data_IF_041947712534
#
_entry.id   IF_041947712534
#
_cell.length_a   1.000
_cell.length_b   1.000
_cell.length_c   1.000
_cell.angle_alpha   90.00
_cell.angle_beta   90.00
_cell.angle_gamma   90.00
#
_symmetry.space_group_name_H-M   'P 1'
#
loop_
_entity.id
_entity.type
_entity.pdbx_description
1 polymer ?
#
# COMPACT_ATOMS: atom_id res chain seq x y z
N UNK A 1 -17.11 13.68 -6.98
CA UNK A 1 -16.36 13.42 -8.16
C UNK A 1 -15.43 12.53 -7.91
N UNK A 2 -15.04 11.19 -8.48
CA UNK A 2 -14.65 10.22 -8.78
C UNK A 2 -13.04 10.55 -7.92
N UNK A 3 -12.89 9.30 -7.02
CA UNK A 3 -11.41 9.56 -6.97
C UNK A 3 -10.68 8.08 -7.17
N UNK A 4 -9.61 8.32 -7.48
CA UNK A 4 -8.67 7.18 -7.35
C UNK A 4 -7.39 7.10 -6.31
N UNK A 5 -7.59 6.11 -5.11
CA UNK A 5 -6.70 6.51 -4.20
C UNK A 5 -5.14 5.70 -4.62
N UNK A 6 -4.33 6.32 -4.23
CA UNK A 6 -2.71 6.00 -4.09
C UNK A 6 -2.01 6.05 -2.57
N UNK A 7 -1.81 4.71 -2.08
CA UNK A 7 -1.72 4.89 -0.73
C UNK A 7 0.11 4.30 -0.66
N UNK A 8 0.21 5.31 0.09
CA UNK A 8 1.85 6.40 0.17
C UNK A 8 2.66 6.00 -1.03
N UNK A 9 2.31 7.80 -1.52
CA UNK A 9 2.46 8.20 -2.63
C UNK A 9 4.47 8.43 -2.97
N UNK A 10 4.95 7.28 -2.44
CA UNK A 10 6.37 7.57 -2.46
C UNK A 10 7.10 7.45 -3.83
N UNK A 11 8.12 8.33 -4.68
CA UNK A 11 9.09 7.43 -5.55
C UNK A 11 7.81 8.27 -6.92
N UNK A 12 8.05 6.75 -7.45
CA UNK A 12 7.71 6.54 -9.17
C UNK A 12 5.71 6.53 -8.80
N UNK A 13 5.14 6.39 -7.82
CA UNK A 13 3.77 6.40 -7.53
C UNK A 13 2.98 7.94 -7.77
N UNK A 14 3.89 8.76 -7.59
CA UNK A 14 3.68 10.16 -8.04
C UNK A 14 3.21 10.43 -9.82
N UNK A 15 3.64 8.90 -10.19
CA UNK A 15 3.19 9.10 -11.94
C UNK A 15 2.17 9.16 -12.05
N UNK A 16 1.45 8.32 -11.20
CA UNK A 16 -0.22 7.87 -10.96
C UNK A 16 -0.78 9.07 -10.99
N UNK A 17 -0.41 10.18 -10.36
CA UNK A 17 -1.51 11.21 -10.20
C UNK A 17 -1.75 11.72 -12.12
N UNK A 18 -0.94 11.98 -12.62
CA UNK A 18 -1.11 12.47 -14.35
C UNK A 18 -1.96 11.25 -15.01
N UNK A 19 -2.00 10.02 -14.38
CA UNK A 19 -2.60 9.00 -14.88
C UNK A 19 -3.95 8.76 -14.34
N UNK A 20 -4.09 9.37 -13.21
CA UNK A 20 -5.55 9.51 -12.56
C UNK A 20 -6.37 10.78 -13.66
N UNK A 21 -5.52 11.55 -13.06
CA UNK A 21 -6.23 12.41 -13.86
C UNK A 21 -6.69 12.52 -15.38
N UNK A 22 -6.10 11.84 -16.45
CA UNK A 22 -6.37 11.67 -17.66
C UNK A 22 -7.89 10.72 -17.70
N UNK A 23 -7.91 9.67 -16.33
CA UNK A 23 -9.33 9.44 -16.55
C UNK A 23 -10.49 10.34 -16.19
N UNK A 24 -10.23 11.43 -16.08
CA UNK A 24 -11.00 12.36 -15.29
C UNK A 24 -11.40 11.77 -13.90
N UNK A 25 -10.39 11.57 -13.07
CA UNK A 25 -10.70 11.38 -11.66
C UNK A 25 -9.93 11.73 -10.90
N UNK A 26 -10.21 12.32 -9.59
CA UNK A 26 -8.88 13.04 -8.74
C UNK A 26 -8.41 11.99 -7.61
N UNK A 27 -7.16 12.37 -7.85
CA UNK A 27 -5.93 11.39 -7.05
C UNK A 27 -6.42 11.79 -5.44
N UNK A 28 -6.91 10.91 -5.20
CA UNK A 28 -6.21 10.80 -3.41
C UNK A 28 -5.01 10.17 -2.78
N UNK A 29 -4.45 10.48 -2.13
CA UNK A 29 -3.02 10.31 -1.83
C UNK A 29 -3.71 9.95 -0.09
N UNK A 30 -3.46 8.66 0.68
CA UNK A 30 -4.00 7.83 1.67
C UNK A 30 -2.51 7.43 2.22
N UNK A 31 -2.53 8.12 3.67
CA UNK A 31 -1.54 7.78 4.43
C UNK A 31 -1.51 6.51 5.55
N UNK A 32 -0.99 5.38 5.46
CA UNK A 32 -1.22 4.24 6.61
C UNK A 32 -1.11 5.52 8.18
N UNK A 33 -1.38 4.91 9.15
CA UNK A 33 -1.80 5.02 10.45
C UNK A 33 0.11 4.48 10.83
N UNK A 34 1.42 4.80 10.34
CA UNK A 34 2.54 4.79 11.16
C UNK A 34 3.00 6.25 12.03
N UNK A 35 2.48 5.37 13.44
CA UNK A 35 3.06 6.04 14.47
C UNK A 35 4.80 5.91 14.91
N UNK A 36 5.41 6.99 14.63
CA UNK A 36 6.99 7.01 15.05
C UNK A 36 8.00 7.09 13.76
N UNK A 37 7.63 6.76 12.45
CA UNK A 37 8.73 7.28 11.93
C UNK A 37 8.87 8.57 11.24
N UNK A 38 9.74 9.15 12.17
CA UNK A 38 9.88 10.44 11.42
C UNK A 38 10.52 10.84 10.16
N UNK A 39 11.09 9.66 9.47
CA UNK A 39 12.01 9.42 7.98
C UNK A 39 10.57 9.53 7.37
N UNK A 40 9.99 8.97 7.71
CA UNK A 40 8.45 8.63 7.00
C UNK A 40 7.24 10.61 6.80
N UNK A 41 7.49 10.95 7.95
CA UNK A 41 7.04 12.00 8.08
C UNK A 41 7.23 13.03 7.15
N UNK A 42 8.52 13.99 7.57
CA UNK A 42 9.20 14.12 6.64
C UNK A 42 9.05 14.12 5.10
N UNK A 43 9.69 12.99 4.81
CA UNK A 43 9.58 12.48 2.87
C UNK A 43 7.67 12.76 2.46
N UNK A 44 6.87 12.51 3.60
CA UNK A 44 5.36 12.92 3.18
C UNK A 44 4.76 14.18 3.29
N UNK A 45 5.79 15.35 3.92
CA UNK A 45 5.49 16.59 3.76
C UNK A 45 6.50 16.98 2.61
N UNK A 46 7.37 16.89 2.01
CA UNK A 46 7.74 16.60 0.91
C UNK A 46 7.17 16.30 0.09
N UNK A 47 6.81 15.09 -0.59
CA UNK A 47 5.80 15.28 -1.27
C UNK A 47 4.04 16.34 -1.19
N UNK A 48 3.54 16.07 -0.45
CA UNK A 48 2.62 16.35 -0.20
C UNK A 48 2.57 18.05 -0.48
N UNK A 49 3.93 18.60 -0.49
CA UNK A 49 4.33 19.76 -0.82
C UNK A 49 4.46 20.35 -2.18
N UNK A 50 4.81 18.76 -3.30
CA UNK A 50 5.20 19.16 -4.39
C UNK A 50 3.46 18.74 -4.44
N UNK A 51 3.25 17.76 -4.80
CA UNK A 51 1.63 17.90 -5.62
C UNK A 51 0.84 18.83 -5.54
N UNK A 52 0.68 19.54 -4.39
CA UNK A 52 -0.31 20.82 -4.06
C UNK A 52 -1.48 20.08 -3.57
N UNK A 53 -2.63 21.37 -4.73
CA UNK A 53 -3.85 21.11 -4.74
C UNK A 53 -4.67 20.00 -5.85
N UNK A 54 -3.30 19.37 -6.76
CA UNK A 54 -3.70 18.29 -7.28
C UNK A 54 -4.31 17.30 -7.17
N UNK A 55 -3.83 16.79 -5.82
CA UNK A 55 -4.60 15.56 -5.08
C UNK A 55 -5.33 16.16 -3.80
N UNK A 56 -6.62 15.30 -3.10
CA UNK A 56 -6.91 15.22 -1.82
C UNK A 56 -5.71 14.36 -1.12
N UNK A 57 -5.73 14.51 0.28
CA UNK A 57 -4.83 13.81 1.06
C UNK A 57 -6.02 13.44 1.97
N UNK A 58 -5.89 12.44 2.61
CA UNK A 58 -6.51 11.46 3.54
C UNK A 58 -5.39 10.56 4.57
N UNK A 59 -5.60 10.48 6.21
CA UNK A 59 -5.17 9.69 6.79
C UNK A 59 -5.16 8.79 7.42
N UNK A 60 -5.50 7.65 7.00
CA UNK A 60 -5.72 6.36 8.54
C UNK A 60 -5.49 7.05 9.53
N UNK A 61 -6.78 6.96 10.24
CA UNK A 61 -6.94 7.29 11.69
C UNK A 61 -6.51 5.87 12.67
N UNK A 62 -7.26 6.12 13.97
CA UNK A 62 -6.92 5.20 14.74
C UNK A 62 -8.62 4.06 14.70
N UNK A 63 -9.63 5.07 14.38
CA UNK A 63 -10.88 4.59 13.76
C UNK A 63 -11.10 3.57 12.21
N UNK A 64 -10.60 3.15 11.80
CA UNK A 64 -10.25 2.31 10.81
C UNK A 64 -11.81 2.43 10.16
N UNK A 65 -13.41 2.01 10.41
CA UNK A 65 -14.43 2.02 9.93
C UNK A 65 -14.63 3.67 9.90
N UNK A 66 -14.57 4.86 10.84
CA UNK A 66 -14.97 5.86 10.31
C UNK A 66 -13.88 6.43 9.20
N UNK A 67 -12.26 5.81 9.18
CA UNK A 67 -12.03 6.04 8.08
C UNK A 67 -12.46 5.53 6.41
N UNK A 68 -12.90 4.35 6.59
CA UNK A 68 -13.33 3.30 5.59
C UNK A 68 -14.96 4.69 4.73
N UNK A 69 -15.85 5.06 5.59
CA UNK A 69 -16.21 5.77 5.59
C UNK A 69 -16.11 7.16 4.91
N UNK A 70 -15.58 8.03 5.13
CA UNK A 70 -14.36 8.69 4.42
C UNK A 70 -14.21 8.50 3.13
N UNK A 71 -13.93 7.53 2.78
CA UNK A 71 -13.44 7.12 1.66
C UNK A 71 -14.62 6.96 0.60
N UNK A 72 -15.43 6.52 1.07
CA UNK A 72 -17.06 6.07 0.47
C UNK A 72 -17.64 7.39 0.07
N UNK A 73 -17.64 8.43 1.12
CA UNK A 73 -18.27 9.79 1.07
C UNK A 73 -17.48 10.30 -0.32
N UNK A 74 -16.26 10.30 -0.37
CA UNK A 74 -15.11 10.52 -1.14
C UNK A 74 -15.30 9.86 -2.82
N UNK A 75 -16.12 9.14 -2.84
CA UNK A 75 -16.12 7.79 -3.93
C UNK A 75 -15.37 7.58 -4.90
N UNK A 76 -14.14 6.55 -3.41
CA UNK A 76 -13.50 6.40 -4.02
C UNK A 76 -13.84 5.09 -5.07
N UNK A 77 -12.95 4.77 -6.37
CA UNK A 77 -13.74 3.59 -6.88
C UNK A 77 -12.07 2.45 -7.05
N UNK A 78 -11.21 3.07 -6.86
CA UNK A 78 -10.16 2.14 -7.15
C UNK A 78 -8.82 2.32 -6.17
N UNK A 79 -8.21 1.86 -5.72
CA UNK A 79 -6.72 2.08 -4.44
C UNK A 79 -5.76 1.21 -5.18
N UNK A 80 -4.41 1.99 -5.39
CA UNK A 80 -3.47 1.53 -5.44
C UNK A 80 -2.29 1.32 -4.29
N UNK A 81 -1.44 0.31 -4.31
CA UNK A 81 -0.50 0.73 -3.70
C UNK A 81 0.68 1.53 -4.16
N UNK A 82 1.48 2.40 -3.62
CA UNK A 82 2.58 3.53 -4.48
C UNK A 82 3.64 2.94 -3.55
N UNK A 83 3.54 1.96 -3.05
CA UNK A 83 4.79 1.69 -2.08
C UNK A 83 4.72 0.62 -1.90
N UNK A 84 5.58 -0.57 -1.41
CA UNK A 84 5.78 -1.90 -0.75
C UNK A 84 4.58 -1.63 0.70
N UNK A 85 5.11 -0.11 1.20
CA UNK A 85 4.71 0.02 2.68
C UNK A 85 3.25 0.43 2.63
N UNK A 86 2.36 0.40 1.38
CA UNK A 86 0.89 0.84 1.31
C UNK A 86 0.26 -0.40 0.70
N UNK A 87 1.16 -1.63 0.64
CA UNK A 87 0.13 -2.70 0.15
C UNK A 87 -0.53 -3.12 0.79
N UNK A 88 -0.41 -3.29 2.13
CA UNK A 88 -1.29 -3.92 3.37
C UNK A 88 -2.69 -3.14 3.17
N UNK A 89 -2.29 -2.02 3.00
CA UNK A 89 -3.80 -0.85 3.51
C UNK A 89 -4.59 -1.17 2.53
N UNK A 90 -3.89 -1.41 1.40
CA UNK A 90 -4.35 -1.33 -0.39
C UNK A 90 -5.26 -2.04 -0.22
N UNK A 91 -4.66 -3.82 -0.05
CA UNK A 91 -5.46 -4.70 -0.18
C UNK A 91 -7.16 -4.85 0.89
N UNK A 92 -6.42 -4.11 1.84
CA UNK A 92 -7.43 -4.12 3.14
C UNK A 92 -8.37 -3.58 2.81
N UNK A 93 -8.38 -2.26 2.32
CA UNK A 93 -8.97 -0.66 1.79
C UNK A 93 -10.00 -1.65 0.63
N UNK A 94 -9.65 -2.13 -0.44
CA UNK A 94 -9.99 -2.81 -1.44
C UNK A 94 -10.91 -4.29 -1.21
N UNK A 95 -10.71 -4.49 -0.11
CA UNK A 95 -12.12 -5.50 0.40
C UNK A 95 -12.61 -5.52 0.88
N UNK A 96 -12.62 -4.48 1.63
CA UNK A 96 -14.01 -3.57 2.77
C UNK A 96 -14.51 -2.83 1.92
N UNK A 97 -14.21 -2.17 0.83
CA UNK A 97 -14.94 -1.47 -0.32
C UNK A 97 -15.39 -2.50 -1.74
N UNK A 98 -15.63 -3.60 -1.64
CA UNK A 98 -15.99 -4.35 -2.48
C UNK A 98 -15.64 -3.84 -3.76
N UNK A 99 -14.08 -3.28 -3.88
CA UNK A 99 -13.31 -2.78 -5.03
C UNK A 99 -11.82 -3.59 -5.51
N UNK A 100 -11.71 -4.01 -6.73
CA UNK A 100 -10.78 -4.94 -7.47
C UNK A 100 -9.44 -4.52 -7.02
N UNK A 101 -9.20 -6.06 -6.01
CA UNK A 101 -8.11 -5.66 -5.36
C UNK A 101 -7.46 -7.29 -4.96
N UNK A 102 -6.30 -7.43 -4.33
CA UNK A 102 -5.55 -8.81 -3.46
C UNK A 102 -6.35 -8.99 -3.01
N UNK A 103 -6.35 -10.59 -2.23
CA UNK A 103 -6.69 -10.74 -0.90
C UNK A 103 -5.55 -10.63 0.32
N UNK A 104 -6.35 -9.36 1.19
CA UNK A 104 -5.35 -9.61 2.38
C UNK A 104 -4.78 -10.84 2.48
N UNK A 105 -5.26 -11.68 2.79
CA UNK A 105 -4.59 -12.97 3.57
C UNK A 105 -3.53 -13.53 2.80
N UNK A 106 -3.13 -12.64 1.68
CA UNK A 106 -1.94 -13.19 0.48
C UNK A 106 -1.02 -12.56 0.61
N UNK A 107 -0.71 -10.83 1.19
CA UNK A 107 -0.04 -9.70 1.05
C UNK A 107 1.05 -10.23 1.20
N UNK A 108 1.53 -11.30 2.31
CA UNK A 108 2.74 -11.50 3.08
C UNK A 108 3.75 -11.80 1.73
N UNK A 109 2.46 -12.70 0.90
CA UNK A 109 3.37 -13.79 -0.32
C UNK A 109 3.99 -12.62 -1.27
N UNK A 110 3.89 -11.35 -1.36
CA UNK A 110 4.38 -10.21 -2.26
C UNK A 110 5.12 -9.31 -1.66
N UNK A 111 4.98 -9.09 -0.41
CA UNK A 111 6.10 -7.96 0.91
C UNK A 111 7.46 -8.60 1.06
N UNK A 112 7.10 -9.78 1.47
CA UNK A 112 7.90 -10.55 2.35
C UNK A 112 9.10 -11.38 1.34
N UNK A 113 10.51 -11.26 1.46
CA UNK A 113 11.20 -11.95 0.88
C UNK A 113 11.05 -13.71 1.07
N UNK A 114 10.04 -14.13 1.65
CA UNK A 114 10.00 -15.74 2.74
C UNK A 114 8.76 -16.37 2.00
N UNK A 115 8.29 -14.88 1.87
CA UNK A 115 6.60 -15.23 1.55
C UNK A 115 6.84 -15.22 -0.06
N UNK A 116 7.66 -14.81 -1.08
CA UNK A 116 7.74 -14.60 -2.50
C UNK A 116 8.72 -15.89 -2.80
N UNK A 117 9.79 -16.21 -1.80
CA UNK A 117 9.65 -17.69 -1.85
C UNK A 117 8.85 -18.98 -2.12
N UNK A 118 8.54 -18.94 -0.79
CA UNK A 118 7.44 -19.86 -0.63
C UNK A 118 6.62 -19.78 -1.39
N UNK A 119 6.10 -19.07 -2.31
CA UNK A 119 5.11 -18.63 -2.97
C UNK A 119 5.39 -19.20 -4.90
N UNK A 120 6.65 -18.59 -4.68
CA UNK A 120 7.57 -20.13 -6.12
C UNK A 120 7.40 -21.04 -6.06
N UNK A 121 8.12 -21.50 -5.09
CA UNK A 121 8.12 -23.11 -4.46
C UNK A 121 6.80 -23.46 -4.76
N UNK A 122 5.34 -23.50 -4.68
CA UNK A 122 4.24 -24.06 -4.40
C UNK A 122 4.20 -23.99 -5.59
N UNK A 123 4.34 -23.03 -6.84
CA UNK A 123 3.63 -23.03 -7.92
C UNK A 123 4.53 -23.99 -8.98
N UNK A 124 5.88 -24.39 -8.17
CA UNK A 124 6.79 -25.78 -9.07
C UNK A 124 7.53 -24.37 -10.00
N UNK A 125 8.02 -23.04 -9.46
CA UNK A 125 8.70 -22.31 -9.91
C UNK A 125 10.07 -22.34 -9.63
N UNK A 126 11.43 -22.13 -9.80
CA UNK A 126 12.49 -21.87 -9.32
C UNK A 126 12.52 -21.11 -8.64
N UNK A 127 13.40 -21.43 -6.98
CA UNK A 127 13.35 -20.44 -5.96
C UNK A 127 14.61 -20.05 -5.85
N UNK A 128 15.39 -19.57 -5.22
CA UNK A 128 16.39 -19.74 -3.78
C UNK A 128 16.29 -19.91 -2.75
N UNK A 129 16.88 -21.39 -2.57
CA UNK A 129 17.07 -22.25 -1.39
C UNK A 129 17.10 -21.26 0.15
N UNK A 130 16.41 -21.17 1.20
CA UNK A 130 16.77 -20.47 2.20
C UNK A 130 15.79 -20.46 3.16
N UNK A 131 15.81 -20.25 4.79
CA UNK A 131 15.51 -20.18 5.90
C UNK A 131 15.39 -18.87 6.52
N UNK A 132 13.72 -18.99 7.10
CA UNK A 132 14.26 -17.49 8.10
C UNK A 132 14.62 -17.78 9.32
N UNK A 133 15.26 -16.97 9.40
CA UNK A 133 16.40 -16.88 11.11
C UNK A 133 15.85 -16.02 11.71
N UNK A 134 15.18 -17.14 13.23
CA UNK A 134 14.81 -15.77 14.06
C UNK A 134 15.40 -16.23 15.21
N UNK A 135 15.88 -16.74 15.40
CA UNK A 135 17.26 -17.07 15.96
C UNK A 135 18.67 -18.17 15.92
N UNK A 136 19.54 -17.78 16.77
CA UNK A 136 20.83 -18.14 16.93
C UNK A 136 20.74 -19.78 16.11
N UNK A 137 20.29 -20.45 17.09
CA UNK A 137 20.20 -21.87 16.26
C UNK A 137 19.33 -21.94 15.07
N UNK A 138 18.72 -21.52 14.08
CA UNK A 138 18.17 -21.56 13.12
C UNK A 138 19.47 -21.45 11.75
N UNK A 139 20.20 -20.40 11.79
CA UNK A 139 21.54 -20.55 11.41
C UNK A 139 22.09 -22.06 11.51
N UNK A 140 22.44 -22.70 12.55
CA UNK A 140 22.62 -23.60 12.77
C UNK A 140 21.97 -24.62 12.18
N UNK A 141 21.19 -24.84 11.78
CA UNK A 141 20.23 -26.09 10.94
C UNK A 141 20.28 -25.92 9.60
N UNK A 142 20.70 -25.01 8.96
CA UNK A 142 21.37 -25.14 7.22
C UNK A 142 22.91 -24.91 7.22
#
# INVERSE_FOLDING_TARGET
>A
MKHIGIVECISSAQLYITDIKARGCRPLIIYPNRFGDEHLRTYREIIKKNIGDVADYIEEGDDYESFLDRLREMEVIAVVPGSDLGVALADRICKDLDLLGNDPATTRLRTTKNGMAEALGKAGLRKIEGIEVTCEDDIRKF
#
